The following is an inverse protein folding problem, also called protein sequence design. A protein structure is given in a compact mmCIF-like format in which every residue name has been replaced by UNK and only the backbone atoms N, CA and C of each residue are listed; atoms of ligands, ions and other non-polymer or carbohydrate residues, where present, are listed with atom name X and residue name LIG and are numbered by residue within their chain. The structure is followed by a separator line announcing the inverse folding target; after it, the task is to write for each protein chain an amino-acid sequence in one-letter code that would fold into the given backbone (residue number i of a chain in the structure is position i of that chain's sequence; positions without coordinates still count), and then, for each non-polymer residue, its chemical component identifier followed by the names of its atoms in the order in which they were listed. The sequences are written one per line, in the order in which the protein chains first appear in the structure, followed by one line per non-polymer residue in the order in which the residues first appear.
data_IF_088751143063
#
_entry.id   IF_088751143063
#
_cell.length_a   1.000
_cell.length_b   1.000
_cell.length_c   1.000
_cell.angle_alpha   90.00
_cell.angle_beta   90.00
_cell.angle_gamma   90.00
#
_symmetry.space_group_name_H-M   'P 1'
#
loop_
_entity.id
_entity.type
_entity.pdbx_description
1 polymer ?
#
# COMPACT_ATOMS: atom_id res chain seq x y z
N UNK A 1 -11.59 -17.01 24.19
CA UNK A 1 -10.12 -17.04 23.62
C UNK A 1 -11.24 -15.73 22.04
N UNK A 2 -11.69 -15.74 21.49
CA UNK A 2 -12.62 -15.11 20.74
C UNK A 2 -12.52 -13.91 21.03
N UNK A 3 -13.38 -12.98 22.44
CA UNK A 3 -13.54 -12.04 22.67
C UNK A 3 -12.08 -11.23 22.92
N UNK A 4 -11.22 -11.84 23.26
CA UNK A 4 -9.80 -10.84 23.42
C UNK A 4 -9.07 -10.52 21.48
N UNK A 5 -9.75 -11.38 20.59
CA UNK A 5 -9.27 -10.88 19.17
C UNK A 5 -10.39 -9.90 18.69
N UNK A 6 -11.52 -10.03 18.86
CA UNK A 6 -12.40 -9.24 18.53
C UNK A 6 -11.99 -7.93 19.36
N UNK A 7 -11.71 -7.80 20.45
CA UNK A 7 -11.19 -6.38 21.07
C UNK A 7 -9.77 -5.77 20.63
N UNK A 8 -9.15 -6.36 20.41
CA UNK A 8 -7.71 -5.88 19.44
C UNK A 8 -7.93 -5.48 17.69
N UNK A 9 -9.06 -6.43 17.36
CA UNK A 9 -9.61 -6.03 15.80
C UNK A 9 -10.11 -4.39 16.09
N UNK A 10 -11.12 -4.52 17.42
CA UNK A 10 -12.07 -3.03 17.41
C UNK A 10 -10.94 -2.03 17.94
N UNK A 11 -9.98 -2.43 18.94
CA UNK A 11 -8.70 -1.03 18.46
C UNK A 11 -8.00 -0.94 17.41
N UNK A 12 -7.91 -1.83 17.04
CA UNK A 12 -6.85 -1.49 15.66
C UNK A 12 -8.06 -0.64 14.37
N UNK A 13 -9.05 -0.79 14.53
CA UNK A 13 -9.91 -0.01 14.04
C UNK A 13 -10.15 1.45 14.63
N UNK A 14 -10.31 1.88 15.73
CA UNK A 14 -10.05 3.08 16.47
C UNK A 14 -8.68 3.55 16.06
N UNK A 15 -7.41 2.81 16.29
CA UNK A 15 -6.33 3.39 15.86
C UNK A 15 -6.15 4.06 14.23
N UNK A 16 -6.88 3.32 13.56
CA UNK A 16 -6.42 3.67 12.36
C UNK A 16 -7.65 4.86 11.95
N UNK A 17 -8.71 5.13 12.20
CA UNK A 17 -9.76 6.34 11.86
C UNK A 17 -8.92 7.37 12.95
N UNK A 18 -8.06 7.27 14.24
CA UNK A 18 -6.98 8.26 15.07
C UNK A 18 -6.01 8.45 13.74
N UNK A 19 -5.30 7.52 12.78
CA UNK A 19 -4.99 7.92 12.43
C UNK A 19 -5.21 8.89 10.83
N UNK A 20 -6.49 8.83 10.76
CA UNK A 20 -7.03 9.98 9.53
C UNK A 20 -7.29 11.05 10.23
N UNK A 21 -7.99 11.01 11.44
CA UNK A 21 -8.22 12.56 12.21
C UNK A 21 -6.66 13.37 11.98
N UNK A 22 -5.18 12.58 12.27
CA UNK A 22 -3.88 13.43 12.98
C UNK A 22 -3.73 13.91 10.89
N UNK A 23 -3.99 12.88 9.84
CA UNK A 23 -3.53 13.38 8.88
C UNK A 23 -4.47 14.44 8.30
N UNK A 24 -5.57 14.38 8.26
CA UNK A 24 -6.08 15.78 8.25
C UNK A 24 -6.08 16.82 9.27
N UNK A 25 -5.48 16.81 10.25
CA UNK A 25 -5.02 18.32 10.92
C UNK A 25 -3.34 18.38 10.59
N UNK A 26 -2.82 17.61 9.59
CA UNK A 26 -1.30 17.51 9.46
C UNK A 26 -1.32 18.53 7.65
N UNK A 27 -2.73 18.29 7.29
CA UNK A 27 -2.72 18.87 5.68
C UNK A 27 -3.11 20.24 5.81
N UNK A 28 -3.94 20.70 6.87
CA UNK A 28 -4.21 21.90 7.65
C UNK A 28 -3.05 22.38 8.14
N UNK A 29 -2.29 22.20 8.96
CA UNK A 29 -0.63 22.61 9.24
C UNK A 29 -0.26 22.56 8.11
N UNK A 30 -0.01 21.60 6.78
CA UNK A 30 1.00 22.02 6.02
C UNK A 30 0.24 22.88 4.50
N UNK A 31 -1.16 23.25 4.87
CA UNK A 31 -1.66 24.36 4.00
C UNK A 31 -1.76 23.35 2.60
N UNK A 32 -2.03 22.12 2.90
CA UNK A 32 -2.35 22.12 1.07
C UNK A 32 -3.58 20.74 1.20
N UNK A 33 -4.27 20.97 0.07
CA UNK A 33 -5.67 20.08 0.06
C UNK A 33 -5.43 18.90 -0.65
N UNK A 34 -6.09 17.70 -0.80
CA UNK A 34 -6.60 16.64 -1.95
C UNK A 34 -7.64 17.01 -2.11
N UNK A 35 -7.64 17.00 -3.81
CA UNK A 35 -9.14 16.77 -4.94
C UNK A 35 -8.86 16.09 -5.56
N UNK A 36 -9.73 15.07 -6.03
CA UNK A 36 -9.30 14.15 -6.63
C UNK A 36 -8.25 13.58 -7.27
N UNK A 37 -7.24 13.27 -6.20
CA UNK A 37 -6.39 12.73 -6.32
C UNK A 37 -5.34 13.39 -6.24
N UNK A 38 -5.05 14.56 -6.37
CA UNK A 38 -4.50 16.00 -6.98
C UNK A 38 -4.22 16.47 -5.42
N UNK A 39 -2.98 16.98 -5.04
CA UNK A 39 -2.24 17.50 -4.53
C UNK A 39 -2.50 19.15 -4.89
N UNK A 40 -3.29 20.16 -4.13
CA UNK A 40 -2.93 22.08 -4.08
C UNK A 40 -2.14 22.59 -3.22
N UNK A 41 -1.31 23.40 -3.25
CA UNK A 41 -0.71 23.52 -2.17
C UNK A 41 -0.85 25.36 -2.76
N UNK A 42 -1.03 25.80 -1.36
CA UNK A 42 -1.16 27.21 -1.20
C UNK A 42 0.25 27.83 -1.82
N UNK A 43 -0.09 29.30 -2.65
CA UNK A 43 1.26 30.01 -3.14
C UNK A 43 2.19 30.10 -2.18
N UNK A 44 2.24 30.68 -1.15
CA UNK A 44 2.77 30.52 0.01
C UNK A 44 3.87 29.69 0.36
N UNK A 45 2.91 28.46 0.08
CA UNK A 45 3.82 27.86 0.67
C UNK A 45 4.96 26.88 -0.63
N UNK A 46 4.42 27.16 -1.63
CA UNK A 46 4.79 26.63 -3.27
C UNK A 46 6.33 27.97 -3.14
N UNK A 47 6.38 29.19 -2.75
CA UNK A 47 7.41 29.95 -2.89
C UNK A 47 8.51 29.79 -1.72
N UNK A 48 7.90 29.26 -0.62
CA UNK A 48 8.72 28.77 0.06
C UNK A 48 9.50 27.12 0.23
N UNK A 49 8.77 26.32 -0.56
CA UNK A 49 9.45 24.98 -1.17
C UNK A 49 10.32 25.15 -2.37
N UNK A 50 9.97 26.69 -3.37
CA UNK A 50 11.00 27.13 -4.24
C UNK A 50 12.50 27.51 -3.53
N UNK A 51 12.57 28.14 -2.42
CA UNK A 51 13.53 28.65 -1.58
C UNK A 51 14.28 27.52 -1.14
N UNK A 52 13.73 26.35 -0.71
CA UNK A 52 14.23 25.52 0.14
C UNK A 52 14.93 23.71 -0.68
N UNK A 53 14.60 24.36 -2.23
CA UNK A 53 15.22 23.62 -2.85
C UNK A 53 16.35 23.47 -3.18
N UNK A 54 17.16 22.55 -3.19
CA UNK A 54 18.82 22.13 -3.47
C UNK A 54 18.87 21.77 -4.92
N UNK A 55 19.84 22.75 -5.83
CA UNK A 55 20.44 22.40 -6.94
C UNK A 55 21.04 21.14 -7.34
N UNK A 56 20.70 20.36 -8.73
CA UNK A 56 20.90 19.30 -8.95
C UNK A 56 22.93 18.75 -8.37
N UNK A 57 23.26 19.92 -8.77
CA UNK A 57 24.83 19.81 -8.59
C UNK A 57 25.46 19.59 -7.60
N UNK A 58 25.02 20.94 -6.41
CA UNK A 58 25.73 20.73 -5.20
C UNK A 58 24.64 19.16 -4.74
N UNK A 59 23.48 18.73 -4.63
CA UNK A 59 23.36 18.15 -4.15
C UNK A 59 23.79 16.11 -4.56
N UNK A 60 24.01 16.40 -5.52
CA UNK A 60 25.23 15.58 -6.43
C UNK A 60 27.00 15.38 -5.94
N UNK A 61 27.12 16.33 -5.59
CA UNK A 61 28.47 16.88 -5.03
C UNK A 61 28.49 16.28 -3.35
N UNK A 62 27.23 16.42 -3.11
CA UNK A 62 27.23 15.72 -1.66
C UNK A 62 27.03 14.32 -1.61
N UNK A 63 26.48 14.03 -2.53
CA UNK A 63 26.19 12.18 -2.74
C UNK A 63 27.62 11.42 -2.34
N UNK A 64 26.95 10.63 -1.07
CA UNK A 64 27.82 9.41 -1.09
C UNK A 64 27.95 8.63 -2.44
N UNK A 65 29.80 8.48 -2.67
CA UNK A 65 29.50 7.66 -4.17
C UNK A 65 29.20 6.14 -3.67
N UNK A 66 29.08 5.43 -2.31
CA UNK A 66 28.34 4.53 -2.43
C UNK A 66 26.70 4.30 -3.24
N UNK A 67 26.02 5.46 -2.97
CA UNK A 67 24.93 5.89 -3.57
C UNK A 67 24.84 5.84 -5.13
N UNK A 68 26.00 6.34 -5.22
CA UNK A 68 25.79 6.35 -7.01
C UNK A 68 26.76 5.13 -7.98
N UNK A 69 27.46 4.42 -7.06
CA UNK A 69 27.84 2.79 -7.29
C UNK A 69 26.18 1.61 -6.90
N UNK A 70 25.55 2.19 -5.98
CA UNK A 70 24.57 1.06 -6.34
C UNK A 70 23.54 1.56 -7.14
N UNK A 71 23.27 2.40 -7.44
CA UNK A 71 22.00 3.31 -8.50
C UNK A 71 21.75 2.11 -9.83
N UNK A 72 23.08 1.12 -10.25
CA UNK A 72 22.67 0.32 -11.36
C UNK A 72 21.89 -0.88 -10.62
N UNK A 73 21.77 -1.08 -9.60
CA UNK A 73 21.39 -2.58 -8.98
C UNK A 73 19.90 -2.08 -8.41
N UNK A 74 19.69 -0.47 -8.11
CA UNK A 74 18.31 -0.49 -7.60
C UNK A 74 17.45 0.01 -8.37
N UNK A 75 17.75 0.40 -9.32
CA UNK A 75 16.71 1.04 -10.54
C UNK A 75 15.88 0.08 -11.64
N UNK A 76 16.95 -1.04 -11.88
CA UNK A 76 16.53 -2.16 -12.62
C UNK A 76 15.51 -2.80 -11.78
N UNK A 77 15.42 -2.68 -10.58
CA UNK A 77 14.21 -3.69 -9.63
C UNK A 77 12.74 -2.95 -10.42
N UNK A 78 12.58 -1.98 -11.01
CA UNK A 78 11.16 -1.12 -11.22
C UNK A 78 11.01 -1.99 -12.54
N UNK A 79 11.36 -3.06 -13.59
CA UNK A 79 11.11 -4.01 -14.29
C UNK A 79 10.51 -5.14 -14.15
N UNK A 80 11.13 -5.95 -12.80
CA UNK A 80 10.17 -7.25 -12.41
C UNK A 80 8.75 -6.59 -11.17
N UNK A 81 8.77 -5.56 -10.61
CA UNK A 81 8.16 -4.63 -10.09
C UNK A 81 6.75 -3.96 -11.35
N UNK A 82 7.08 -3.88 -12.18
CA UNK A 82 6.12 -3.49 -13.44
C UNK A 82 5.58 -4.99 -14.11
N UNK A 83 6.56 -5.79 -14.19
CA UNK A 83 6.12 -6.86 -14.67
C UNK A 83 5.10 -8.17 -13.85
N UNK A 84 5.44 -7.54 -12.53
CA UNK A 84 4.49 -8.09 -11.12
C UNK A 84 2.77 -7.20 -11.31
N UNK A 85 2.63 -6.07 -11.54
CA UNK A 85 2.04 -5.06 -11.56
C UNK A 85 1.32 -5.64 -12.27
N UNK A 86 1.58 -5.77 -13.78
CA UNK A 86 0.62 -6.42 -15.12
C UNK A 86 0.61 -7.79 -14.67
N UNK A 87 1.12 -7.95 -14.61
CA UNK A 87 0.07 -9.60 -14.18
C UNK A 87 -0.55 -9.91 -13.03
N UNK A 88 -0.42 -9.37 -11.76
CA UNK A 88 -1.42 -9.31 -10.97
C UNK A 88 -2.83 -8.60 -11.14
N UNK A 89 -2.29 -7.45 -12.13
CA UNK A 89 -3.62 -6.95 -12.75
C UNK A 89 -4.40 -7.91 -13.51
N UNK A 90 -3.89 -8.45 -14.68
CA UNK A 90 -4.72 -9.36 -15.44
C UNK A 90 -5.17 -10.71 -14.75
N UNK A 91 -4.61 -10.84 -13.56
CA UNK A 91 -4.72 -12.18 -12.87
C UNK A 91 -6.02 -11.93 -11.90
N UNK A 92 -6.31 -10.72 -11.65
CA UNK A 92 -7.35 -10.31 -10.93
C UNK A 92 -8.99 -9.76 -11.94
N UNK A 93 -8.28 -9.36 -13.08
CA UNK A 93 -8.96 -8.89 -13.84
C UNK A 93 -9.84 -10.43 -14.41
N UNK A 94 -9.41 -11.33 -14.44
CA UNK A 94 -9.47 -12.61 -15.37
C UNK A 94 -10.78 -13.73 -13.92
N UNK A 95 -9.52 -13.94 -12.91
CA UNK A 95 -9.99 -14.74 -11.73
C UNK A 95 -11.05 -14.10 -11.09
N UNK A 96 -10.80 -13.23 -10.38
CA UNK A 96 -12.01 -12.48 -9.45
C UNK A 96 -13.30 -12.39 -10.16
N UNK A 97 -13.71 -11.78 -11.65
CA UNK A 97 -14.67 -11.81 -12.34
C UNK A 97 -15.39 -13.57 -12.19
N UNK A 98 -14.72 -14.46 -12.66
CA UNK A 98 -14.66 -15.93 -12.70
C UNK A 98 -15.11 -16.12 -11.59
N UNK A 99 -14.60 -15.77 -9.86
CA UNK A 99 -15.02 -16.27 -8.74
C UNK A 99 -16.16 -15.16 -8.20
N UNK A 100 -16.57 -13.87 -8.67
CA UNK A 100 -17.30 -13.16 -8.12
C UNK A 100 -16.90 -12.68 -7.21
N UNK A 101 -15.47 -12.74 -6.81
CA UNK A 101 -14.29 -11.95 -6.12
C UNK A 101 -14.37 -9.75 -6.42
N UNK A 102 -14.92 -9.31 -5.11
CA UNK A 102 -14.70 -7.91 -5.92
C UNK A 102 -13.36 -7.21 -6.22
N UNK A 103 -13.37 -6.35 -7.40
CA UNK A 103 -11.77 -6.06 -7.73
C UNK A 103 -10.78 -5.12 -6.71
N UNK A 104 -9.92 -5.68 -6.59
CA UNK A 104 -9.01 -4.26 -5.82
C UNK A 104 -8.80 -2.88 -6.89
N UNK A 105 -8.90 -2.18 -6.22
CA UNK A 105 -9.13 -0.77 -6.74
C UNK A 105 -7.51 -0.22 -6.77
N UNK A 106 -6.38 -0.39 -7.65
CA UNK A 106 -5.20 -0.24 -7.90
C UNK A 106 -4.93 1.35 -7.38
N UNK A 107 -5.69 2.45 -7.63
CA UNK A 107 -5.19 3.92 -7.12
C UNK A 107 -5.59 4.14 -5.76
N UNK A 108 -6.06 2.78 -5.21
CA UNK A 108 -6.33 2.89 -3.49
C UNK A 108 -4.70 2.53 -2.95
N UNK A 109 -3.91 2.00 -3.69
CA UNK A 109 -2.86 1.57 -3.21
C UNK A 109 -1.23 1.93 -4.08
N UNK A 110 -1.43 2.52 -5.53
CA UNK A 110 -0.45 2.78 -5.80
C UNK A 110 -0.51 4.48 -6.31
N UNK A 111 -0.18 5.25 -4.80
CA UNK A 111 -0.21 6.82 -4.53
C UNK A 111 1.07 7.41 -5.26
N UNK A 112 1.01 8.62 -6.15
CA UNK A 112 2.53 8.69 -6.94
C UNK A 112 2.31 10.14 -6.45
N UNK A 113 2.78 10.60 -5.20
CA UNK A 113 2.03 12.35 -5.08
C UNK A 113 3.26 13.03 -4.45
N UNK A 114 4.10 12.46 -4.13
CA UNK A 114 4.93 13.20 -3.39
C UNK A 114 6.12 13.94 -4.57
N UNK A 115 6.07 13.58 -5.74
CA UNK A 115 6.85 14.30 -6.66
C UNK A 115 6.17 15.73 -6.87
N UNK A 116 5.14 16.01 -6.36
CA UNK A 116 4.41 17.54 -6.30
C UNK A 116 5.05 18.34 -5.29
N UNK A 117 5.77 17.63 -4.61
CA UNK A 117 6.75 18.58 -3.17
C UNK A 117 7.62 19.28 -4.06
N UNK A 118 7.53 20.71 -3.93
CA UNK A 118 8.17 21.94 -4.32
C UNK A 118 9.61 21.99 -4.35
N UNK A 119 10.00 21.72 -3.11
CA UNK A 119 11.24 21.79 -2.53
C UNK A 119 12.54 20.83 -2.74
N UNK A 120 11.94 19.47 -3.74
CA UNK A 120 13.12 18.18 -4.28
C UNK A 120 12.94 18.43 -5.83
N UNK A 121 14.33 18.03 -5.79
CA UNK A 121 14.84 18.21 -6.63
C UNK A 121 14.96 17.30 -8.19
N UNK A 122 14.93 17.12 -9.44
CA UNK A 122 14.79 16.15 -10.29
C UNK A 122 14.92 15.01 -10.01
N UNK A 123 16.03 14.46 -9.31
CA UNK A 123 16.52 13.19 -8.76
C UNK A 123 15.66 12.94 -7.78
N UNK A 124 15.70 13.40 -6.72
CA UNK A 124 14.52 13.50 -5.95
C UNK A 124 13.20 13.33 -6.20
N UNK A 125 13.10 13.83 -6.85
CA UNK A 125 11.14 13.57 -7.52
C UNK A 125 11.50 11.83 -8.01
N UNK A 126 12.08 11.50 -8.85
CA UNK A 126 12.19 10.16 -9.34
C UNK A 126 12.46 9.44 -8.48
N UNK A 127 13.13 9.62 -7.31
CA UNK A 127 13.86 8.65 -6.74
C UNK A 127 12.28 8.39 -5.54
N UNK A 128 11.69 9.47 -5.66
CA UNK A 128 10.40 9.44 -4.77
C UNK A 128 8.70 8.37 -5.54
N UNK A 129 9.01 8.95 -6.95
CA UNK A 129 7.98 8.09 -7.35
C UNK A 129 8.39 6.85 -7.62
N UNK A 130 9.18 6.45 -8.29
CA UNK A 130 10.35 4.76 -7.56
C UNK A 130 9.73 3.94 -6.31
N UNK A 131 10.23 4.56 -5.55
CA UNK A 131 9.60 4.05 -3.98
C UNK A 131 8.11 4.39 -3.80
N UNK A 132 7.79 5.22 -4.36
CA UNK A 132 6.10 5.30 -4.28
C UNK A 132 5.35 3.85 -5.38
N UNK A 133 5.68 3.94 -5.75
CA UNK A 133 5.16 3.38 -7.36
C UNK A 133 5.61 1.63 -6.70
N UNK A 134 6.35 1.20 -6.09
CA UNK A 134 7.11 0.25 -5.59
C UNK A 134 6.65 -0.61 -4.63
N UNK A 135 6.48 0.33 -3.25
CA UNK A 135 5.61 0.16 -2.57
C UNK A 135 3.99 0.16 -2.52
N UNK A 136 3.44 0.75 -3.72
CA UNK A 136 2.29 0.90 -4.03
C UNK A 136 1.77 -0.80 -4.60
N UNK A 137 2.59 -0.90 -5.83
CA UNK A 137 2.31 -2.12 -5.83
C UNK A 137 2.21 -3.43 -5.23
N UNK A 138 3.79 -3.31 -4.75
CA UNK A 138 3.57 -4.63 -3.63
C UNK A 138 2.22 -4.94 -2.25
N UNK A 139 1.90 -3.87 -2.07
CA UNK A 139 0.63 -3.24 -1.40
C UNK A 139 -0.42 -3.84 -2.07
N UNK A 140 -0.74 -3.39 -3.65
CA UNK A 140 -1.75 -3.83 -4.27
C UNK A 140 -1.73 -5.31 -4.70
N UNK A 141 -0.57 -6.03 -4.41
CA UNK A 141 -0.14 -7.26 -4.72
C UNK A 141 -0.78 -8.35 -3.63
N UNK A 142 -0.38 -7.42 -2.45
CA UNK A 142 -0.70 -8.41 -1.14
C UNK A 142 -2.22 -8.55 -1.21
N UNK A 143 -3.21 -6.97 -1.08
CA UNK A 143 -3.86 -7.00 -1.06
C UNK A 143 -4.92 -8.55 -2.18
N UNK A 144 -4.86 -8.26 -3.20
CA UNK A 144 -4.92 -9.05 -4.18
C UNK A 144 -4.49 -10.50 -3.69
N UNK A 145 -3.39 -11.07 -3.83
CA UNK A 145 -3.25 -12.55 -2.66
C UNK A 145 -4.03 -12.64 -1.46
N UNK A 146 -4.13 -11.62 -0.71
CA UNK A 146 -4.98 -12.32 0.81
C UNK A 146 -6.31 -12.07 0.15
N UNK A 147 -7.24 -11.89 -0.75
CA UNK A 147 -8.23 -12.18 -1.38
C UNK A 147 -8.33 -13.34 -1.78
N UNK A 148 -7.42 -13.80 -2.62
CA UNK A 148 -7.17 -15.14 -3.12
C UNK A 148 -7.13 -16.53 -2.35
N UNK A 149 -6.24 -15.89 -1.21
CA UNK A 149 -6.06 -16.72 0.03
C UNK A 149 -7.26 -17.17 0.79
N UNK A 150 -7.95 -16.08 1.15
CA UNK A 150 -9.29 -15.87 1.73
C UNK A 150 -10.19 -16.99 1.25
N UNK A 151 -10.46 -16.59 -0.37
CA UNK A 151 -11.48 -17.59 -1.26
C UNK A 151 -11.21 -19.32 -1.48
N UNK A 152 -9.35 -19.57 -1.52
CA UNK A 152 -8.94 -21.00 -1.85
C UNK A 152 -8.43 -21.49 -0.17
N UNK A 153 -7.62 -20.74 0.54
CA UNK A 153 -7.34 -21.67 1.99
C UNK A 153 -7.17 -20.47 3.13
N UNK A 154 -8.53 -20.11 3.43
CA UNK A 154 -8.20 -19.55 4.53
C UNK A 154 -7.73 -19.70 5.86
N UNK A 155 -6.85 -20.43 6.24
CA UNK A 155 -6.22 -21.10 7.13
C UNK A 155 -5.26 -20.59 7.52
N UNK A 156 -4.58 -20.47 8.86
CA UNK A 156 -3.54 -19.50 9.70
C UNK A 156 -2.55 -20.94 9.29
N UNK A 157 -0.98 -20.23 9.48
CA UNK A 157 -0.36 -21.23 9.51
C UNK A 157 0.46 -21.24 10.96
N UNK A 158 0.78 -22.76 11.12
CA UNK A 158 1.42 -23.05 12.03
C UNK A 158 2.16 -22.31 12.97
N UNK A 159 3.28 -21.79 12.14
CA UNK A 159 4.22 -20.66 12.48
C UNK A 159 3.62 -19.62 12.66
N UNK A 160 4.35 -18.58 13.37
CA UNK A 160 4.38 -17.21 13.49
C UNK A 160 4.88 -16.45 12.50
N UNK A 161 4.12 -16.07 11.31
CA UNK A 161 4.71 -15.39 9.70
C UNK A 161 4.38 -13.64 10.51
N UNK A 162 5.39 -13.29 10.03
CA UNK A 162 5.83 -11.54 10.29
C UNK A 162 4.99 -10.92 8.98
N UNK A 163 4.24 -9.43 9.13
CA UNK A 163 3.56 -8.93 8.50
C UNK A 163 2.54 -9.32 7.81
N UNK A 164 2.05 -10.38 8.88
CA UNK A 164 0.32 -11.10 7.86
C UNK A 164 -0.42 -9.69 7.26
N UNK A 165 -1.51 -9.94 6.48
CA UNK A 165 -2.61 -9.47 6.01
C UNK A 165 -3.74 -9.16 6.98
N UNK A 166 -4.41 -8.23 6.83
CA UNK A 166 -5.72 -7.69 7.67
C UNK A 166 -6.29 -8.96 7.92
N UNK A 167 -6.56 -9.44 6.39
CA UNK A 167 -7.54 -10.78 6.35
C UNK A 167 -7.54 -11.88 7.42
N UNK A 168 -5.82 -11.97 7.70
CA UNK A 168 -5.43 -13.20 8.28
C UNK A 168 -5.90 -13.82 9.80
N UNK A 169 -6.55 -12.28 10.11
CA UNK A 169 -6.98 -12.58 11.85
C UNK A 169 -8.03 -13.39 12.27
N UNK A 170 -8.72 -13.37 11.19
CA UNK A 170 -10.27 -13.81 10.61
C UNK A 170 -9.91 -15.74 10.52
N UNK A 171 -8.65 -15.84 9.72
CA UNK A 171 -8.46 -17.36 8.91
C UNK A 171 -9.10 -18.39 10.01
N UNK A 172 -9.21 -19.59 9.99
CA UNK A 172 -9.17 -20.85 10.58
C UNK A 172 -7.86 -21.21 11.41
N UNK A 173 -7.75 -21.63 12.52
CA UNK A 173 -6.61 -21.99 13.20
C UNK A 173 -6.25 -22.81 12.42
N UNK A 174 -4.75 -23.48 12.08
CA UNK A 174 -4.21 -24.61 11.81
C UNK A 174 -4.85 -25.89 12.59
N UNK A 175 -5.26 -26.75 11.83
CA UNK A 175 -5.67 -27.95 12.13
C UNK A 175 -6.72 -28.30 12.50
N UNK A 176 -7.96 -27.06 12.45
CA UNK A 176 -9.42 -26.50 13.14
C UNK A 176 -9.88 -27.36 11.59
N UNK A 177 -10.59 -28.38 11.28
CA UNK A 177 -10.81 -29.33 9.87
C UNK A 177 -12.16 -29.18 9.85
N UNK A 178 -12.83 -28.79 11.10
CA UNK A 178 -14.46 -28.09 11.66
C UNK A 178 -14.53 -27.07 11.19
N UNK A 179 -13.96 -26.26 11.72
CA UNK A 179 -14.09 -24.68 11.42
C UNK A 179 -13.80 -24.31 9.85
N UNK A 180 -13.12 -25.38 9.02
CA UNK A 180 -12.67 -25.29 7.55
C UNK A 180 -13.90 -25.34 6.97
N UNK A 181 -14.50 -26.23 7.46
CA UNK A 181 -15.70 -26.81 6.53
C UNK A 181 -17.23 -25.96 6.72
N UNK A 182 -17.30 -25.51 8.20
CA UNK A 182 -18.63 -24.40 7.85
C UNK A 182 -18.28 -23.20 7.84
N UNK A 183 -17.03 -22.45 7.92
CA UNK A 183 -16.76 -20.81 7.14
C UNK A 183 -16.68 -20.97 6.18
N UNK A 184 -15.59 -21.67 5.21
CA UNK A 184 -15.36 -22.07 3.85
C UNK A 184 -16.75 -20.92 2.84
N UNK A 185 -17.52 -21.29 3.16
CA UNK A 185 -18.73 -21.04 2.48
C UNK A 185 -18.80 -18.97 2.35
N UNK A 186 -18.62 -18.67 4.09
CA UNK A 186 -19.10 -17.44 4.49
C UNK A 186 -18.03 -16.44 3.73
N UNK A 187 -16.88 -16.81 3.76
CA UNK A 187 -15.58 -16.37 3.51
C UNK A 187 -15.70 -16.02 2.01
N UNK A 188 -15.81 -16.89 1.69
CA UNK A 188 -16.29 -16.75 -0.39
C UNK A 188 -17.01 -15.60 -0.22
N UNK A 189 -18.26 -16.00 0.28
CA UNK A 189 -19.78 -14.52 0.26
C UNK A 189 -19.09 -13.36 0.72
N UNK A 190 -18.36 -13.32 1.95
CA UNK A 190 -17.60 -11.75 2.47
C UNK A 190 -17.32 -11.12 1.28
N UNK A 191 -16.40 -11.76 0.48
CA UNK A 191 -15.74 -11.40 -1.02
C UNK A 191 -16.28 -10.37 -1.70
N UNK A 192 -17.29 -11.25 -1.95
CA UNK A 192 -18.68 -10.26 -3.11
C UNK A 192 -18.54 -8.98 -2.68
N UNK A 193 -18.99 -8.41 -1.61
CA UNK A 193 -19.29 -7.23 -1.20
C UNK A 193 -18.06 -6.33 -0.81
N UNK A 194 -16.67 -6.76 -0.68
CA UNK A 194 -15.70 -5.83 -0.29
C UNK A 194 -15.67 -4.95 -1.12
N UNK A 195 -15.45 -3.49 -0.85
CA UNK A 195 -15.40 -2.56 -1.66
C UNK A 195 -13.78 -1.70 -1.12
#
# INVERSE_FOLDING_TARGET
MATTISELVDKIARLENQLVEELKKQQEEFHYTVEDNKIKFEQIILDTHRKLKVAILPWLKSATLRNVISSPSIYPMVIPIAFMDLTVTIYQNVCFRLYGISLVKRSNYVVMDRHNLGYLNGIEKFNCLYCGYGNGVIAYTREIIARTEQYRCPIKHARRVVGTHRRYANFVAFGDAEGYQTKRLEFRESLKDTD
#
